data_IF_776500458465
#
_entry.id   IF_776500458465
#
_cell.length_a   1.000
_cell.length_b   1.000
_cell.length_c   1.000
_cell.angle_alpha   90.00
_cell.angle_beta   90.00
_cell.angle_gamma   90.00
#
_symmetry.space_group_name_H-M   'P 1'
#
loop_
_entity.id
_entity.type
_entity.pdbx_description
1 polymer ?
#
# COMPACT_ATOMS: atom_id res chain seq x y z
N UNK A 1 -19.00 -1.20 18.66
CA UNK A 1 -18.67 -1.94 19.51
C UNK A 1 -17.72 -2.13 21.04
N UNK A 2 -19.18 -2.33 21.73
CA UNK A 2 -19.18 -1.67 23.00
C UNK A 2 -17.62 -2.89 23.97
N UNK A 3 -16.57 -2.18 24.57
CA UNK A 3 -15.43 -2.96 24.66
C UNK A 3 -15.01 -3.24 25.85
N UNK A 4 -15.57 -2.32 26.98
CA UNK A 4 -16.01 -2.20 28.39
C UNK A 4 -16.18 -0.90 29.17
N UNK A 5 -15.86 -1.29 30.70
CA UNK A 5 -16.08 -0.04 31.46
C UNK A 5 -14.22 0.44 31.79
N UNK A 6 -14.04 1.55 31.48
CA UNK A 6 -12.89 2.31 32.14
C UNK A 6 -12.70 3.42 32.42
N UNK A 7 -11.06 3.91 33.17
CA UNK A 7 -11.63 5.17 33.82
C UNK A 7 -10.07 6.56 32.90
N UNK A 8 -10.72 7.49 32.74
CA UNK A 8 -9.18 8.69 32.50
C UNK A 8 -8.16 8.64 33.63
N UNK A 9 -7.23 8.41 32.87
CA UNK A 9 -5.74 8.73 34.15
C UNK A 9 -4.54 9.32 33.14
N UNK A 10 -4.23 10.37 33.59
CA UNK A 10 -2.69 11.46 32.46
C UNK A 10 -2.88 10.98 30.92
N UNK A 11 -4.38 11.42 30.89
CA UNK A 11 -4.70 11.63 29.54
C UNK A 11 -5.27 10.13 28.84
N UNK A 12 -4.61 9.22 29.40
CA UNK A 12 -5.15 7.59 28.99
C UNK A 12 -5.86 7.27 29.24
N UNK A 13 -6.83 6.47 28.87
CA UNK A 13 -8.34 5.62 29.31
C UNK A 13 -7.64 4.64 29.96
N UNK A 14 -7.76 4.10 30.97
CA UNK A 14 -7.19 2.56 31.97
C UNK A 14 -8.55 2.06 31.90
N UNK A 15 -8.65 0.97 31.06
CA UNK A 15 -9.49 0.00 31.01
C UNK A 15 -10.00 -1.32 32.46
N UNK A 16 -11.20 -1.38 32.82
CA UNK A 16 -10.76 -2.23 34.24
C UNK A 16 -11.88 -4.05 33.62
N UNK A 17 -10.21 -4.16 34.00
CA UNK A 17 -10.11 -5.65 33.49
C UNK A 17 -10.01 -6.41 34.57
N UNK A 18 -10.96 -7.23 34.99
CA UNK A 18 -10.85 -8.33 36.44
C UNK A 18 -10.61 -9.32 35.90
N UNK A 19 -9.12 -9.65 36.14
CA UNK A 19 -8.48 -10.95 35.80
C UNK A 19 -8.82 -11.98 36.89
N UNK A 20 -9.74 -12.60 36.69
CA UNK A 20 -9.99 -14.32 37.81
C UNK A 20 -9.24 -14.83 37.59
N UNK A 21 -8.28 -15.42 38.52
CA UNK A 21 -7.58 -16.48 38.67
C UNK A 21 -8.32 -18.00 38.06
N UNK A 22 -8.48 -18.28 37.73
CA UNK A 22 -9.27 -19.87 37.42
C UNK A 22 -8.43 -21.20 37.59
N UNK A 23 -8.75 -21.63 38.79
CA UNK A 23 -7.85 -22.56 39.31
C UNK A 23 -8.75 -24.21 38.46
N UNK A 24 -8.79 -23.68 36.91
CA UNK A 24 -9.41 -25.27 36.17
C UNK A 24 -9.82 -24.36 35.00
N UNK A 25 -9.51 -25.17 33.82
CA UNK A 25 -9.06 -24.71 32.45
C UNK A 25 -10.09 -24.36 31.69
N UNK A 26 -11.27 -23.29 32.40
CA UNK A 26 -11.50 -22.34 31.65
C UNK A 26 -11.16 -20.63 31.24
N UNK A 27 -10.34 -21.17 29.96
CA UNK A 27 -9.90 -19.88 29.56
C UNK A 27 -10.89 -18.55 29.07
N UNK A 28 -10.37 -17.64 30.13
CA UNK A 28 -11.30 -16.34 30.11
C UNK A 28 -10.90 -15.93 28.68
N UNK A 29 -12.18 -16.16 28.17
CA UNK A 29 -12.13 -15.26 26.47
C UNK A 29 -12.63 -13.67 27.03
N UNK A 30 -11.90 -13.00 27.01
CA UNK A 30 -11.84 -11.55 27.13
C UNK A 30 -11.84 -11.82 25.74
N UNK A 31 -12.98 -10.71 25.01
CA UNK A 31 -13.32 -9.93 23.66
C UNK A 31 -12.02 -9.71 22.99
N UNK A 32 -11.23 -9.03 24.03
CA UNK A 32 -9.20 -8.29 23.72
C UNK A 32 -8.76 -9.98 23.46
N UNK A 33 -9.16 -11.19 24.26
CA UNK A 33 -8.38 -12.53 23.45
C UNK A 33 -8.08 -12.98 22.60
N UNK A 34 -9.24 -12.92 21.71
CA UNK A 34 -9.21 -13.43 20.09
C UNK A 34 -8.45 -13.09 19.65
N UNK A 35 -6.87 -13.97 19.87
CA UNK A 35 -6.03 -13.54 18.78
C UNK A 35 -5.52 -14.82 17.91
N UNK A 36 -6.46 -14.11 16.93
CA UNK A 36 -6.21 -14.52 15.67
C UNK A 36 -4.95 -13.79 14.34
N UNK A 37 -4.64 -14.78 13.50
CA UNK A 37 -4.07 -14.29 12.19
C UNK A 37 -4.48 -13.12 12.07
N UNK A 38 -5.91 -13.10 11.37
CA UNK A 38 -6.65 -11.82 11.00
C UNK A 38 -6.71 -10.69 11.70
N UNK A 39 -6.53 -11.05 12.56
CA UNK A 39 -7.02 -9.55 13.37
C UNK A 39 -5.85 -8.95 13.89
N UNK A 40 -4.01 -10.24 14.18
CA UNK A 40 -2.96 -9.07 14.02
C UNK A 40 -2.43 -8.62 12.71
N UNK A 41 -2.92 -9.15 11.97
CA UNK A 41 -2.93 -8.95 10.04
C UNK A 41 -3.28 -7.80 9.92
N UNK A 42 -5.02 -7.19 10.17
CA UNK A 42 -5.31 -6.24 9.76
C UNK A 42 -4.55 -5.04 11.48
N UNK A 43 -4.55 -5.50 12.31
CA UNK A 43 -3.90 -4.06 13.54
C UNK A 43 -2.62 -4.03 13.00
N UNK A 44 -1.75 -4.72 12.54
CA UNK A 44 -0.37 -4.46 11.98
C UNK A 44 -0.38 -3.78 10.36
N UNK A 45 -1.43 -3.45 10.01
CA UNK A 45 -1.67 -2.77 8.49
C UNK A 45 -1.21 -3.36 7.60
N UNK A 46 -1.75 -4.50 7.58
CA UNK A 46 -2.12 -5.88 6.79
C UNK A 46 -0.34 -6.03 6.20
N UNK A 47 0.48 -6.36 7.12
CA UNK A 47 1.94 -7.06 6.75
C UNK A 47 1.87 -8.53 6.17
N UNK A 48 2.80 -8.44 5.71
CA UNK A 48 3.12 -9.45 4.87
C UNK A 48 3.01 -10.94 5.76
N UNK A 49 2.13 -12.17 5.59
CA UNK A 49 2.42 -13.18 6.53
C UNK A 49 3.55 -13.55 7.20
N UNK A 50 4.88 -13.65 6.20
CA UNK A 50 5.63 -14.35 6.39
C UNK A 50 6.53 -13.45 8.01
N UNK A 51 5.74 -12.05 7.96
CA UNK A 51 6.68 -11.10 8.82
C UNK A 51 5.95 -11.56 10.18
N UNK A 52 4.05 -11.98 9.79
CA UNK A 52 4.02 -12.10 11.03
C UNK A 52 3.96 -13.45 11.30
N UNK A 53 4.45 -14.67 10.94
CA UNK A 53 4.95 -15.44 11.24
C UNK A 53 6.72 -15.78 11.89
N UNK A 54 7.29 -14.77 11.49
CA UNK A 54 8.48 -14.66 12.14
C UNK A 54 8.09 -13.49 13.63
N UNK A 55 7.39 -12.79 13.55
CA UNK A 55 6.63 -12.48 15.30
C UNK A 55 6.12 -13.15 16.34
N UNK A 56 5.77 -14.53 15.43
CA UNK A 56 5.05 -15.31 16.67
C UNK A 56 6.38 -16.09 16.76
N UNK A 57 7.50 -16.48 16.16
CA UNK A 57 8.54 -17.49 16.40
C UNK A 57 9.24 -16.46 17.32
N UNK A 58 9.43 -15.74 17.32
CA UNK A 58 10.26 -14.53 18.60
C UNK A 58 9.25 -14.02 19.74
N UNK A 59 8.26 -15.03 19.90
CA UNK A 59 6.88 -14.46 20.80
C UNK A 59 6.71 -13.47 20.93
N UNK A 60 6.74 -12.29 20.06
CA UNK A 60 6.02 -10.87 20.20
C UNK A 60 4.95 -10.89 20.08
N UNK A 61 4.63 -12.18 19.34
CA UNK A 61 2.39 -12.26 19.03
C UNK A 61 2.52 -13.89 19.72
N UNK A 62 1.01 -13.75 20.40
CA UNK A 62 0.55 -15.11 20.42
C UNK A 62 0.21 -15.75 19.47
N UNK A 63 0.53 -17.47 20.11
CA UNK A 63 0.73 -18.30 19.14
C UNK A 63 -0.42 -18.61 18.50
N UNK A 64 -0.69 -18.62 17.35
CA UNK A 64 -2.16 -18.54 16.56
C UNK A 64 -2.01 -19.66 15.08
N UNK A 65 -2.61 -20.43 14.67
CA UNK A 65 -2.30 -20.99 13.45
C UNK A 65 -2.79 -19.98 12.21
N UNK A 66 -1.50 -20.18 11.69
CA UNK A 66 -1.83 -19.19 10.29
C UNK A 66 -1.62 -20.42 9.08
N UNK A 67 -2.79 -19.74 8.26
CA UNK A 67 -3.08 -20.44 7.04
C UNK A 67 -2.52 -19.47 6.07
N UNK A 68 -1.37 -19.87 5.46
CA UNK A 68 -0.57 -19.58 4.44
C UNK A 68 -1.15 -19.68 2.96
N UNK A 69 -2.47 -20.30 2.87
CA UNK A 69 -2.95 -20.43 1.57
C UNK A 69 -4.19 -19.26 1.43
N UNK A 70 -4.72 -18.88 2.88
CA UNK A 70 -6.19 -18.00 3.08
C UNK A 70 -5.25 -16.90 2.74
N UNK A 71 -6.11 -16.40 0.93
CA UNK A 71 -5.52 -14.59 0.59
C UNK A 71 -6.18 -13.56 1.56
N UNK A 72 -5.95 -12.32 1.96
CA UNK A 72 -7.27 -11.50 2.28
C UNK A 72 -7.31 -10.37 1.50
N UNK A 73 -8.36 -10.06 0.89
CA UNK A 73 -9.07 -10.03 0.14
C UNK A 73 -8.66 -8.16 -0.29
N UNK A 74 -8.25 -7.60 1.11
CA UNK A 74 -7.48 -5.92 1.35
C UNK A 74 -6.08 -5.85 0.63
N UNK A 75 -5.64 -7.22 1.11
CA UNK A 75 -4.34 -6.88 0.09
C UNK A 75 -3.95 -7.52 -1.36
N UNK A 76 -4.82 -8.25 -1.37
CA UNK A 76 -5.23 -8.62 -2.85
C UNK A 76 -5.65 -7.19 -3.86
N UNK A 77 -6.31 -5.80 -3.42
CA UNK A 77 -7.06 -5.31 -3.86
C UNK A 77 -5.78 -3.96 -4.04
N UNK A 78 -4.68 -3.85 -2.61
CA UNK A 78 -4.59 -2.87 -2.16
C UNK A 78 -2.90 -3.35 -2.46
N UNK A 79 -2.02 -4.26 -2.60
CA UNK A 79 -1.12 -4.48 -2.91
C UNK A 79 -0.83 -5.58 -4.39
N UNK A 80 -1.54 -5.59 -5.55
CA UNK A 80 -1.67 -6.27 -6.39
C UNK A 80 -0.39 -5.22 -7.54
N UNK A 81 0.46 -6.03 -7.64
CA UNK A 81 1.52 -5.41 -8.34
C UNK A 81 1.23 -5.59 -9.86
N UNK A 82 0.86 -4.96 -10.17
CA UNK A 82 0.47 -4.25 -12.18
C UNK A 82 1.66 -5.32 -12.60
N UNK A 83 0.95 -6.11 -14.02
CA UNK A 83 1.60 -6.78 -14.67
C UNK A 83 2.87 -6.18 -14.78
N UNK A 84 4.05 -6.86 -15.92
CA UNK A 84 5.01 -5.85 -16.55
C UNK A 84 4.35 -5.33 -17.45
N UNK A 85 4.67 -4.42 -18.64
CA UNK A 85 4.27 -3.72 -19.27
C UNK A 85 4.91 -4.87 -20.60
N UNK A 86 3.88 -4.89 -21.61
CA UNK A 86 4.09 -5.54 -22.70
C UNK A 86 5.70 -4.76 -23.23
N UNK A 87 6.64 -5.73 -23.75
CA UNK A 87 8.00 -4.69 -24.79
C UNK A 87 7.16 -4.24 -25.65
N UNK A 88 7.16 -2.99 -25.90
CA UNK A 88 6.78 -2.05 -27.39
C UNK A 88 7.66 -2.40 -28.39
N UNK A 89 7.23 -2.76 -29.35
CA UNK A 89 8.23 -3.40 -30.52
C UNK A 89 7.65 -2.75 -31.88
N UNK A 90 7.61 -1.45 -31.71
CA UNK A 90 6.96 -0.37 -32.47
C UNK A 90 8.46 0.75 -32.22
N UNK A 91 9.38 -0.30 -32.83
CA UNK A 91 10.56 0.75 -33.20
C UNK A 91 10.91 0.45 -35.00
N UNK A 92 10.59 1.86 -35.45
CA UNK A 92 11.36 1.81 -37.07
C UNK A 92 12.67 1.72 -37.10
N UNK A 93 13.22 1.32 -38.00
CA UNK A 93 14.52 1.17 -38.66
C UNK A 93 14.51 2.10 -40.00
N UNK A 94 13.57 2.69 -40.02
CA UNK A 94 13.63 3.62 -41.17
C UNK A 94 13.48 4.97 -40.94
N UNK A 95 13.91 5.78 -41.61
CA UNK A 95 14.21 7.43 -41.76
C UNK A 95 12.85 7.78 -41.33
N UNK A 96 12.50 8.55 -40.70
CA UNK A 96 11.26 9.17 -40.26
C UNK A 96 9.79 8.31 -40.52
N UNK A 97 10.22 6.75 -39.97
CA UNK A 97 9.06 5.73 -39.86
C UNK A 97 8.49 5.86 -38.69
N UNK A 98 8.80 6.37 -37.73
CA UNK A 98 7.82 6.70 -36.95
C UNK A 98 7.84 8.20 -35.89
N UNK A 99 6.98 8.59 -36.03
CA UNK A 99 7.38 10.25 -35.28
C UNK A 99 6.56 10.20 -33.85
N UNK A 100 6.65 10.48 -32.47
CA UNK A 100 5.82 10.83 -31.64
C UNK A 100 5.64 12.45 -31.80
N UNK A 101 4.13 12.54 -31.22
CA UNK A 101 4.02 13.76 -30.48
C UNK A 101 3.38 14.32 -29.71
N UNK A 102 4.10 15.06 -28.54
CA UNK A 102 2.98 15.06 -27.58
C UNK A 102 2.90 17.13 -27.16
N UNK A 103 1.65 17.07 -26.73
CA UNK A 103 1.18 18.58 -26.52
C UNK A 103 1.81 18.64 -25.11
N UNK A 104 2.82 19.38 -24.55
CA UNK A 104 2.72 20.15 -23.56
C UNK A 104 2.56 20.75 -23.01
N UNK A 105 1.20 21.20 -21.90
CA UNK A 105 0.76 22.41 -21.53
C UNK A 105 2.14 23.17 -20.89
N UNK A 106 2.38 24.55 -21.59
CA UNK A 106 3.36 25.04 -20.92
C UNK A 106 2.61 26.28 -20.38
N UNK A 107 2.18 25.69 -19.12
CA UNK A 107 1.56 26.95 -18.25
C UNK A 107 3.36 27.70 -17.82
N UNK A 108 3.65 28.27 -18.33
CA UNK A 108 4.79 29.34 -17.77
C UNK A 108 4.68 30.87 -18.31
N UNK A 109 4.71 31.66 -17.24
CA UNK A 109 5.14 33.16 -17.89
C UNK A 109 6.05 33.04 -17.97
N UNK A 110 6.06 34.17 -19.26
CA UNK A 110 6.95 34.73 -20.06
C UNK A 110 7.74 34.89 -19.69
N UNK A 111 9.51 34.52 -19.31
CA UNK A 111 10.46 35.51 -18.57
C UNK A 111 11.00 36.26 -19.71
N UNK A 112 11.18 37.51 -19.62
CA UNK A 112 11.58 38.77 -20.39
C UNK A 112 12.85 38.54 -21.14
N UNK A 113 12.92 38.21 -22.67
CA UNK A 113 13.46 37.91 -23.10
C UNK A 113 13.68 37.33 -24.52
N UNK A 114 12.57 36.78 -24.84
CA UNK A 114 12.35 36.15 -26.32
C UNK A 114 11.06 36.02 -26.70
N UNK A 115 10.17 36.96 -27.70
CA UNK A 115 9.24 36.96 -28.31
C UNK A 115 8.87 35.47 -29.04
N UNK A 116 8.24 34.33 -28.47
CA UNK A 116 7.82 33.35 -28.66
C UNK A 116 6.79 33.53 -29.35
N UNK A 117 7.11 33.71 -30.92
CA UNK A 117 5.44 33.59 -31.94
C UNK A 117 4.48 32.59 -31.39
N UNK A 118 3.87 32.97 -30.78
CA UNK A 118 2.60 31.93 -30.13
C UNK A 118 1.95 32.47 -31.50
N UNK A 119 2.02 31.28 -32.19
CA UNK A 119 1.25 30.62 -33.35
C UNK A 119 0.66 29.73 -32.59
N UNK A 120 -1.05 29.60 -32.59
CA UNK A 120 -1.70 28.60 -31.14
C UNK A 120 -1.49 27.03 -32.11
N UNK A 121 -0.57 27.01 -33.30
CA UNK A 121 -0.29 25.61 -33.24
C UNK A 121 0.90 25.03 -33.13
N UNK A 122 0.86 24.44 -31.90
CA UNK A 122 1.31 23.44 -32.30
C UNK A 122 3.22 22.96 -31.97
N UNK A 123 3.62 23.67 -30.83
CA UNK A 123 4.75 23.24 -30.47
C UNK A 123 5.19 21.78 -30.04
N UNK A 124 5.63 20.92 -31.53
CA UNK A 124 5.32 19.42 -31.62
C UNK A 124 6.66 19.53 -30.99
N UNK A 125 7.07 19.10 -29.70
CA UNK A 125 8.68 18.09 -29.65
C UNK A 125 8.56 17.12 -30.11
N UNK A 126 8.90 17.20 -31.19
CA UNK A 126 9.32 15.79 -32.87
C UNK A 126 10.66 15.67 -31.59
N UNK A 127 10.49 14.42 -30.76
CA UNK A 127 11.73 13.73 -30.65
C UNK A 127 12.46 12.56 -31.61
N UNK A 128 13.34 13.09 -32.47
CA UNK A 128 13.57 12.40 -33.57
C UNK A 128 14.56 11.73 -32.35
N UNK A 129 14.23 10.44 -32.22
CA UNK A 129 15.09 9.51 -31.51
C UNK A 129 16.05 8.68 -32.70
N UNK A 130 17.11 9.11 -33.02
CA UNK A 130 18.24 8.77 -33.90
C UNK A 130 18.75 7.77 -32.95
N UNK A 131 18.30 5.84 -33.73
CA UNK A 131 19.20 4.67 -32.57
C UNK A 131 20.49 5.12 -32.82
N UNK A 132 21.46 4.82 -31.91
CA UNK A 132 22.92 3.99 -32.05
C UNK A 132 22.67 2.78 -31.48
#
# INVERSE_FOLDING_TARGET
MYVGKGYLTEGLFKLNVVIVNSTGNRMIVSAYMVDSFNLWHARLGHVNKRSIYRMVKLNLLPKFNIDLNKKCEICTESKFARQPFKSVQERSNELLGLIYSDLCDFKSIPTRGEKIITSPLLMIVVNIAKSI
#
